data_IF_396055390010
#
_entry.id   IF_396055390010
#
_cell.length_a   1.000
_cell.length_b   1.000
_cell.length_c   1.000
_cell.angle_alpha   90.00
_cell.angle_beta   90.00
_cell.angle_gamma   90.00
#
_symmetry.space_group_name_H-M   'P 1'
#
loop_
_entity.id
_entity.type
_entity.pdbx_description
1 polymer ?
#
# COMPACT_ATOMS: atom_id res chain seq x y z
N UNK A 1 0.29 38.03 20.98
CA UNK A 1 -0.74 37.79 21.07
C UNK A 1 -1.72 36.98 20.77
N UNK A 2 -2.31 36.56 21.72
CA UNK A 2 -3.31 35.54 22.53
C UNK A 2 -4.53 35.35 21.34
N UNK A 3 -4.83 34.18 20.60
CA UNK A 3 -5.75 34.03 20.07
C UNK A 3 -6.62 33.44 20.59
N UNK A 4 -7.76 34.33 21.35
CA UNK A 4 -8.60 33.37 21.90
C UNK A 4 -9.95 33.00 20.95
N UNK A 5 -10.03 31.83 21.38
CA UNK A 5 -11.12 31.00 20.43
C UNK A 5 -12.59 30.84 21.47
N UNK A 6 -13.34 31.14 21.07
CA UNK A 6 -14.67 31.67 21.64
C UNK A 6 -15.39 30.25 21.49
N UNK A 7 -15.46 29.90 23.02
CA UNK A 7 -16.70 28.85 22.48
C UNK A 7 -16.82 27.73 23.91
N UNK A 8 -15.85 27.12 24.07
CA UNK A 8 -15.54 25.86 25.04
C UNK A 8 -15.09 25.72 26.05
N UNK A 9 -14.29 27.27 26.37
CA UNK A 9 -13.37 27.23 27.54
C UNK A 9 -12.02 26.17 27.71
N UNK A 10 -11.92 25.47 26.77
CA UNK A 10 -10.30 25.01 25.82
C UNK A 10 -10.27 24.95 24.80
N UNK A 11 -9.58 26.26 24.18
CA UNK A 11 -9.30 26.56 22.65
C UNK A 11 -8.56 25.89 22.52
N UNK A 12 -7.73 26.29 23.38
CA UNK A 12 -5.83 25.50 22.78
C UNK A 12 -5.99 23.93 23.12
N UNK A 13 -6.92 23.43 23.58
CA UNK A 13 -6.76 22.09 23.21
C UNK A 13 -7.18 21.52 22.08
N UNK A 14 -8.56 22.47 21.29
CA UNK A 14 -9.04 21.35 20.66
C UNK A 14 -8.16 21.96 19.23
N UNK A 15 -7.41 22.74 19.14
CA UNK A 15 -5.99 23.75 18.05
C UNK A 15 -5.14 22.33 18.17
N UNK A 16 -4.58 22.04 19.49
CA UNK A 16 -3.31 20.96 19.21
C UNK A 16 -3.94 19.66 18.97
N UNK A 17 -5.34 19.23 19.26
CA UNK A 17 -5.91 17.66 18.66
C UNK A 17 -5.82 17.90 17.13
N UNK A 18 -6.57 19.04 16.89
CA UNK A 18 -6.39 19.46 15.08
C UNK A 18 -4.86 19.22 14.59
N UNK A 19 -4.10 20.14 15.07
CA UNK A 19 -2.81 19.71 14.70
C UNK A 19 -2.45 18.28 14.76
N UNK A 20 -2.01 17.95 16.12
CA UNK A 20 -2.27 16.11 15.90
C UNK A 20 -2.80 15.20 14.71
N UNK A 21 -4.08 15.82 14.60
CA UNK A 21 -4.69 14.69 13.75
C UNK A 21 -4.56 15.02 12.05
N UNK A 22 -4.20 16.51 11.77
CA UNK A 22 -3.52 16.87 10.77
C UNK A 22 -1.72 16.22 10.74
N UNK A 23 -1.18 16.35 11.75
CA UNK A 23 0.22 15.28 11.24
C UNK A 23 0.01 14.02 11.17
N UNK A 24 -0.94 13.22 12.05
CA UNK A 24 -1.36 11.85 11.86
C UNK A 24 -1.31 11.82 10.45
N UNK A 25 -2.40 12.23 9.85
CA UNK A 25 -2.64 11.84 8.42
C UNK A 25 -1.62 12.30 7.52
N UNK A 26 -0.90 13.32 7.63
CA UNK A 26 0.37 13.71 7.33
C UNK A 26 1.08 12.49 6.89
N UNK A 27 2.00 11.79 8.48
CA UNK A 27 2.87 10.72 8.20
C UNK A 27 2.13 9.88 7.64
N UNK A 28 0.80 9.37 7.77
CA UNK A 28 0.15 8.20 7.10
C UNK A 28 0.11 7.81 5.71
N UNK A 29 -0.11 9.34 4.80
CA UNK A 29 -0.24 9.30 3.72
C UNK A 29 1.78 9.77 2.98
N UNK A 30 2.55 9.86 3.90
CA UNK A 30 4.05 9.79 3.35
C UNK A 30 4.02 8.56 3.43
N UNK A 31 3.46 7.18 3.90
CA UNK A 31 3.98 6.05 3.83
C UNK A 31 5.06 6.03 5.33
N UNK A 32 4.46 5.96 6.44
CA UNK A 32 5.40 5.58 7.86
C UNK A 32 6.83 5.22 7.74
N UNK A 33 7.65 5.53 8.36
CA UNK A 33 8.50 5.07 8.61
C UNK A 33 8.61 3.50 8.72
N UNK A 34 9.08 2.98 7.40
CA UNK A 34 8.77 1.57 7.39
C UNK A 34 10.65 1.04 7.74
N UNK A 35 10.34 0.66 9.43
CA UNK A 35 11.76 -0.26 9.77
C UNK A 35 12.36 -1.00 9.42
N UNK A 36 11.14 -1.94 9.22
CA UNK A 36 11.27 -3.42 8.85
C UNK A 36 9.70 -3.94 7.55
N UNK A 37 9.81 -3.63 6.11
CA UNK A 37 9.63 -4.08 4.88
C UNK A 37 8.74 -5.45 5.12
N UNK A 38 7.50 -5.58 5.40
CA UNK A 38 6.77 -7.01 5.54
C UNK A 38 7.30 -7.88 4.53
N UNK A 39 7.46 -9.17 4.81
CA UNK A 39 8.15 -10.29 4.12
C UNK A 39 6.62 -10.99 3.72
N UNK A 40 6.79 -11.74 2.20
CA UNK A 40 6.50 -12.66 1.56
C UNK A 40 7.28 -13.49 0.86
N UNK A 41 6.70 -15.07 1.25
CA UNK A 41 7.33 -16.42 0.83
C UNK A 41 6.37 -17.10 -0.16
N UNK A 42 6.31 -17.47 -0.86
CA UNK A 42 5.64 -19.02 -1.91
C UNK A 42 4.33 -18.14 -2.28
N UNK A 43 3.58 -18.73 -2.89
CA UNK A 43 2.12 -18.11 -3.35
C UNK A 43 1.29 -18.44 -2.07
N UNK A 44 0.57 -16.45 -2.28
CA UNK A 44 -0.26 -16.18 -0.71
C UNK A 44 -0.70 -15.08 -1.32
N UNK A 45 -2.16 -14.94 -0.50
CA UNK A 45 -2.95 -13.90 -0.65
C UNK A 45 -2.49 -12.75 0.34
N UNK A 46 -1.73 -11.33 -0.22
CA UNK A 46 -0.97 -10.23 0.26
C UNK A 46 -2.10 -10.34 1.59
N UNK A 47 -1.37 -10.09 3.10
CA UNK A 47 -1.92 -9.33 4.05
C UNK A 47 -2.42 -7.36 4.02
N UNK A 48 -2.84 -7.28 4.79
CA UNK A 48 -3.00 -5.59 4.99
C UNK A 48 -2.32 -5.10 4.97
N UNK A 49 -0.97 -5.27 5.93
CA UNK A 49 -0.20 -4.23 6.16
C UNK A 49 1.02 -4.59 4.78
N UNK A 50 1.01 -5.94 4.30
CA UNK A 50 2.12 -5.78 3.23
C UNK A 50 1.51 -5.05 2.21
N UNK A 51 -0.03 -4.91 1.93
CA UNK A 51 -0.32 -3.93 0.71
C UNK A 51 -0.15 -2.43 1.12
N UNK A 52 -0.37 -2.46 2.01
CA UNK A 52 -0.54 -0.64 2.93
C UNK A 52 0.94 -0.41 3.20
N UNK A 53 2.15 -1.15 3.27
CA UNK A 53 3.34 -0.85 3.97
C UNK A 53 4.48 -0.04 3.23
N UNK A 54 3.40 0.05 1.81
CA UNK A 54 4.52 0.65 0.49
C UNK A 54 5.66 -0.38 0.11
N UNK A 55 6.27 -1.00 0.52
CA UNK A 55 7.22 -1.98 0.23
C UNK A 55 6.92 -3.34 0.50
N UNK A 56 7.22 -4.45 -0.17
CA UNK A 56 6.98 -5.39 0.01
C UNK A 56 8.57 -6.30 -0.56
N UNK A 57 8.92 -6.86 0.89
CA UNK A 57 10.17 -7.91 0.51
C UNK A 57 9.91 -9.15 0.09
N UNK A 58 9.90 -9.69 -0.96
CA UNK A 58 9.63 -11.04 -1.41
C UNK A 58 11.16 -12.22 -1.34
N UNK A 59 11.07 -13.48 -1.01
CA UNK A 59 11.92 -14.19 -0.54
C UNK A 59 11.69 -15.74 -0.97
N UNK A 60 10.33 -15.36 -2.50
CA UNK A 60 9.90 -16.70 -2.73
C UNK A 60 11.10 -18.04 -3.75
N UNK A 61 10.62 -19.52 -3.30
CA UNK A 61 11.64 -20.27 -3.43
C UNK A 61 11.19 -21.44 -5.04
N UNK A 62 9.90 -20.27 -5.51
CA UNK A 62 9.72 -21.43 -6.90
C UNK A 62 8.78 -19.97 -7.56
N UNK A 63 8.58 -19.86 -9.00
CA UNK A 63 7.24 -18.99 -9.11
C UNK A 63 6.39 -19.10 -8.56
N UNK A 64 6.06 -17.73 -7.97
CA UNK A 64 4.74 -17.94 -6.98
C UNK A 64 3.34 -16.96 -7.70
N UNK A 65 3.05 -16.57 -7.37
CA UNK A 65 1.63 -15.75 -7.16
C UNK A 65 0.87 -14.97 -5.83
N UNK A 66 1.09 -13.81 -6.18
CA UNK A 66 0.42 -12.76 -4.99
C UNK A 66 -0.49 -12.66 -5.35
N UNK A 67 -1.63 -12.64 -4.65
CA UNK A 67 -3.15 -12.69 -4.99
C UNK A 67 -3.31 -10.68 -3.96
N UNK A 68 -3.77 -10.28 -4.60
CA UNK A 68 -4.32 -8.85 -3.43
C UNK A 68 -5.16 -9.35 -2.35
N UNK A 69 -5.73 -8.68 -1.90
CA UNK A 69 -7.22 -8.50 -0.28
C UNK A 69 -7.84 -8.21 -1.97
N UNK A 70 -9.15 -8.38 -1.17
CA UNK A 70 -10.22 -7.85 -2.05
C UNK A 70 -10.51 -6.64 -1.62
N UNK A 71 -10.97 -5.92 -2.63
CA UNK A 71 -11.59 -4.56 -2.41
C UNK A 71 -12.40 -4.20 -1.59
N UNK A 72 -13.15 -4.74 -0.96
CA UNK A 72 -13.83 -4.38 0.35
C UNK A 72 -12.52 -4.70 1.62
N UNK A 73 -11.71 -5.94 1.47
CA UNK A 73 -10.63 -5.58 2.56
C UNK A 73 -9.45 -4.60 2.11
N UNK A 74 -9.41 -4.28 1.48
CA UNK A 74 -8.56 -3.57 0.88
C UNK A 74 -8.88 -2.19 1.31
N UNK A 75 -9.80 -1.47 1.08
CA UNK A 75 -10.97 -0.10 1.57
C UNK A 75 -10.72 -0.31 3.11
N UNK A 76 -11.14 -0.98 3.84
CA UNK A 76 -11.26 -1.34 5.06
C UNK A 76 -9.71 -1.46 5.86
N UNK A 77 -8.28 -1.57 4.72
CA UNK A 77 -7.12 -1.57 5.56
C UNK A 77 -6.63 -0.28 5.20
N UNK A 78 -7.15 0.29 4.18
CA UNK A 78 -6.46 2.02 3.88
C UNK A 78 -7.44 3.33 5.05
N UNK A 79 -7.16 4.44 5.48
CA UNK A 79 -7.66 5.26 6.11
C UNK A 79 -9.38 5.33 5.56
N UNK A 80 -10.23 5.62 6.88
CA UNK A 80 -11.65 5.90 6.39
C UNK A 80 -12.21 7.14 5.60
N UNK A 81 -10.98 8.07 5.15
CA UNK A 81 -11.18 8.95 4.26
C UNK A 81 -10.62 8.65 3.02
N UNK A 82 -10.46 7.79 2.57
CA UNK A 82 -10.42 7.14 0.98
C UNK A 82 -11.31 7.39 0.28
N UNK A 83 -11.12 8.88 -1.15
CA UNK A 83 -12.02 9.24 -1.59
C UNK A 83 -11.56 8.16 -3.07
N UNK A 84 -12.92 8.54 -4.03
CA UNK A 84 -12.33 8.14 -5.42
C UNK A 84 -11.74 8.61 -6.23
N UNK A 85 -10.68 8.00 -6.92
CA UNK A 85 -9.31 8.31 -7.80
C UNK A 85 -8.16 8.72 -6.85
N UNK A 86 -8.45 8.37 -5.39
CA UNK A 86 -7.45 8.55 -4.25
C UNK A 86 -6.26 7.22 -4.79
N UNK A 87 -4.72 7.29 -4.22
CA UNK A 87 -4.10 6.44 -5.01
C UNK A 87 -3.01 5.85 -3.82
N UNK A 88 -2.36 4.93 -3.78
CA UNK A 88 -1.55 4.24 -2.85
C UNK A 88 -0.38 3.51 -3.69
N UNK A 89 0.96 3.29 -3.09
CA UNK A 89 2.02 2.72 -3.92
C UNK A 89 2.56 1.23 -3.63
N UNK A 90 2.58 0.12 -4.21
CA UNK A 90 2.84 -1.11 -3.55
C UNK A 90 3.86 -1.07 -3.92
N UNK A 91 5.41 -1.06 -3.86
CA UNK A 91 6.69 -1.69 -4.23
C UNK A 91 7.02 -3.02 -4.00
N UNK A 92 6.67 -3.65 -4.77
CA UNK A 92 7.71 -5.53 -4.45
C UNK A 92 9.10 -5.62 -5.31
N UNK A 93 9.69 -6.19 -4.29
CA UNK A 93 10.97 -6.55 -4.32
C UNK A 93 11.03 -7.85 -4.44
N UNK A 94 11.55 -8.74 -5.53
CA UNK A 94 11.74 -10.08 -5.62
C UNK A 94 13.54 -9.83 -5.32
N UNK A 95 13.76 -10.92 -4.05
CA UNK A 95 15.13 -11.45 -4.17
C UNK A 95 14.83 -12.76 -3.95
N UNK A 96 14.04 -13.59 -4.86
CA UNK A 96 14.52 -15.26 -4.97
C UNK A 96 15.46 -15.35 -5.82
N UNK A 97 15.55 -16.61 -6.42
CA UNK A 97 16.41 -17.47 -7.08
C UNK A 97 16.39 -17.02 -8.32
N UNK A 98 17.21 -17.62 -9.37
CA UNK A 98 17.28 -17.39 -10.64
C UNK A 98 15.28 -18.34 -11.18
N UNK A 99 14.57 -17.93 -12.08
CA UNK A 99 13.33 -18.61 -12.43
C UNK A 99 12.12 -18.07 -11.11
N UNK A 100 12.52 -17.69 -10.34
CA UNK A 100 11.35 -17.36 -9.06
C UNK A 100 10.74 -15.91 -9.12
N UNK A 101 10.18 -16.24 -10.61
CA UNK A 101 8.86 -14.73 -10.95
C UNK A 101 7.76 -14.58 -10.06
N UNK A 102 7.59 -13.65 -9.68
CA UNK A 102 6.31 -13.08 -8.68
C UNK A 102 5.41 -12.66 -9.73
N UNK A 103 3.84 -13.31 -9.63
CA UNK A 103 3.07 -12.68 -10.59
C UNK A 103 1.95 -11.68 -9.22
N UNK A 104 1.81 -10.68 -9.09
CA UNK A 104 0.90 -9.82 -9.05
C UNK A 104 -0.84 -10.25 -9.59
N UNK A 105 -1.78 -11.06 -8.64
CA UNK A 105 -2.87 -11.15 -9.19
C UNK A 105 -3.96 -10.47 -8.11
N UNK A 106 -4.94 -9.56 -8.73
CA UNK A 106 -5.94 -9.18 -8.28
C UNK A 106 -6.91 -10.24 -7.33
N UNK A 107 -7.53 -9.57 -6.56
CA UNK A 107 -8.44 -9.96 -5.43
C UNK A 107 -9.76 -9.66 -5.87
N UNK A 108 -11.10 -10.10 -5.18
CA UNK A 108 -12.34 -10.08 -6.26
C UNK A 108 -12.30 -8.34 -5.83
N UNK A 109 -13.21 -7.61 -6.99
CA UNK A 109 -13.11 -6.30 -7.56
C UNK A 109 -11.74 -5.30 -7.00
N UNK A 110 -10.61 -6.38 -7.72
CA UNK A 110 -9.32 -5.51 -7.95
C UNK A 110 -8.55 -6.20 -9.20
N UNK A 111 -8.37 -4.99 -10.34
CA UNK A 111 -7.88 -5.37 -11.33
C UNK A 111 -6.53 -5.08 -11.48
N UNK A 112 -5.75 -5.69 -12.62
CA UNK A 112 -4.25 -5.32 -12.97
C UNK A 112 -4.10 -4.90 -14.06
N UNK A 113 -3.64 -3.73 -14.17
CA UNK A 113 -3.66 -2.81 -15.92
C UNK A 113 -1.84 -3.14 -15.78
N UNK A 114 -1.39 -3.76 -17.07
CA UNK A 114 0.23 -3.98 -17.54
C UNK A 114 0.32 -4.96 -17.13
N UNK A 115 1.59 -4.91 -16.72
CA UNK A 115 2.85 -6.00 -16.92
C UNK A 115 2.30 -6.31 -14.88
N UNK A 116 1.67 -7.65 -14.70
CA UNK A 116 1.74 -7.96 -13.31
C UNK A 116 2.82 -8.96 -12.99
N UNK A 117 3.81 -9.01 -13.90
CA UNK A 117 5.11 -9.78 -13.14
C UNK A 117 6.65 -9.06 -12.72
N UNK A 118 7.24 -9.10 -11.17
CA UNK A 118 8.49 -8.72 -10.91
C UNK A 118 9.54 -10.21 -11.15
N UNK A 119 10.19 -9.83 -12.23
CA UNK A 119 11.28 -10.78 -12.44
C UNK A 119 12.22 -10.89 -11.15
N UNK A 120 12.68 -12.14 -11.08
CA UNK A 120 13.82 -12.94 -9.70
C UNK A 120 14.59 -11.98 -9.67
N UNK A 121 15.52 -12.02 -8.61
CA UNK A 121 17.02 -11.57 -8.34
C UNK A 121 18.47 -11.32 -8.98
N UNK A 122 17.85 -12.58 -10.15
CA UNK A 122 19.07 -13.25 -10.86
C UNK A 122 19.21 -12.77 -12.16
N UNK A 123 18.22 -12.18 -13.02
CA UNK A 123 17.86 -12.24 -14.25
C UNK A 123 18.12 -10.65 -14.74
N UNK A 124 18.61 -9.89 -13.56
CA UNK A 124 19.52 -8.55 -14.16
C UNK A 124 18.05 -7.17 -13.28
N UNK A 125 17.88 -6.47 -13.41
CA UNK A 125 17.82 -5.05 -13.61
C UNK A 125 16.19 -4.71 -13.31
N UNK A 126 15.24 -5.57 -12.90
CA UNK A 126 13.65 -6.02 -13.04
C UNK A 126 13.45 -6.77 -11.47
N UNK A 127 14.29 -7.04 -10.76
CA UNK A 127 13.71 -7.36 -9.20
C UNK A 127 12.67 -6.50 -8.71
N UNK A 128 12.37 -5.64 -9.30
CA UNK A 128 11.08 -4.50 -8.33
C UNK A 128 10.18 -4.26 -9.48
N UNK A 129 9.07 -3.92 -8.85
CA UNK A 129 7.72 -3.82 -9.45
C UNK A 129 7.38 -2.48 -8.90
N UNK A 130 6.69 -1.71 -8.97
CA UNK A 130 5.41 -0.47 -8.23
C UNK A 130 4.44 -0.61 -9.01
N UNK A 131 3.40 -0.67 -8.50
CA UNK A 131 1.95 -1.03 -8.73
C UNK A 131 1.26 0.31 -8.40
N UNK A 132 0.96 1.33 -8.75
CA UNK A 132 0.13 2.06 -8.24
C UNK A 132 -1.41 1.74 -7.72
N UNK A 133 -2.61 1.50 -7.02
CA UNK A 133 -3.24 1.25 -7.13
C UNK A 133 -4.38 2.55 -6.76
N UNK A 134 -5.38 2.55 -7.53
CA UNK A 134 -6.61 4.08 -7.56
C UNK A 134 -7.63 2.93 -7.38
N UNK A 135 -8.45 3.77 -5.90
CA UNK A 135 -9.76 3.68 -6.00
C UNK A 135 -10.64 4.06 -6.96
N UNK A 136 -11.62 3.35 -7.75
CA UNK A 136 -12.25 3.56 -8.60
C UNK A 136 -13.71 4.00 -8.39
N UNK A 137 -14.56 3.09 -7.24
CA UNK A 137 -15.63 3.35 -6.18
C UNK A 137 -15.57 2.58 -5.22
N UNK A 138 -16.70 2.66 -4.40
CA UNK A 138 -16.52 2.09 -3.23
C UNK A 138 -15.90 0.56 -3.40
N UNK A 139 -15.19 -0.26 -2.64
CA UNK A 139 -14.78 -1.41 -2.66
C UNK A 139 -14.31 -2.05 -4.01
N UNK A 140 -13.91 -0.86 -4.80
CA UNK A 140 -13.36 -1.10 -6.31
C UNK A 140 -11.81 -0.45 -6.48
N UNK A 141 -10.81 -1.23 -6.83
CA UNK A 141 -9.77 -0.75 -7.21
C UNK A 141 -9.28 -1.28 -8.61
N UNK A 142 -8.02 -0.20 -9.38
CA UNK A 142 -7.56 -0.57 -10.12
C UNK A 142 -6.19 -0.12 -9.92
N UNK A 143 -5.11 -1.44 -10.21
CA UNK A 143 -3.46 -1.41 -9.90
C UNK A 143 -3.21 -1.52 -11.32
N UNK A 144 -2.48 -0.48 -11.27
CA UNK A 144 -1.47 0.25 -12.84
C UNK A 144 -0.01 -0.47 -12.15
N UNK A 145 0.94 -0.84 -13.47
CA UNK A 145 2.29 -1.07 -13.18
C UNK A 145 2.62 0.43 -13.73
N UNK A 146 3.63 0.77 -13.27
CA UNK A 146 4.25 2.54 -12.73
C UNK A 146 6.15 2.20 -13.25
N UNK A 147 6.26 0.93 -12.85
CA UNK A 147 8.33 0.64 -12.88
C UNK A 147 7.95 -0.78 -12.59
#
# INVERSE_FOLDING_TARGET
MTVQFIGDGNPDGTILQNLEAIRGDAAERRGGVLTTPPTATGTTTLTAAQMTGGVLVATPAAVATYTTLTGTLLEAALHDDIDDDDTFDLCIINLGGAGDIITLAGGTDVSIIGSATVDDAGADINSSGVFRFRRTTDNTFVAYRIA
#
